data_IF_320297826734
#
_entry.id   IF_320297826734
#
_cell.length_a   1.000
_cell.length_b   1.000
_cell.length_c   1.000
_cell.angle_alpha   90.00
_cell.angle_beta   90.00
_cell.angle_gamma   90.00
#
_symmetry.space_group_name_H-M   'P 1'
#
loop_
_entity.id
_entity.type
_entity.pdbx_description
1 polymer ?
#
# COMPACT_ATOMS: atom_id res chain seq x y z
N UNK A 1 19.01 -2.65 -44.70
CA UNK A 1 18.74 -4.10 -44.21
C UNK A 1 18.61 -4.72 -43.23
N UNK A 2 19.57 -3.95 -42.44
CA UNK A 2 19.34 -4.43 -40.82
C UNK A 2 18.09 -3.47 -39.97
N UNK A 3 17.69 -2.51 -40.87
CA UNK A 3 16.66 -1.80 -39.73
C UNK A 3 15.45 -2.39 -39.29
N UNK A 4 15.07 -2.89 -40.32
CA UNK A 4 13.73 -4.18 -39.85
C UNK A 4 13.74 -5.21 -38.86
N UNK A 5 15.17 -5.49 -38.32
CA UNK A 5 15.22 -6.24 -37.12
C UNK A 5 15.58 -5.19 -35.70
N UNK A 6 16.04 -4.40 -36.12
CA UNK A 6 16.44 -3.32 -34.39
C UNK A 6 14.73 -3.09 -34.61
N UNK A 7 14.33 -2.81 -34.57
CA UNK A 7 12.50 -2.17 -34.57
C UNK A 7 12.02 -3.62 -33.88
N UNK A 8 12.60 -4.34 -34.25
CA UNK A 8 11.67 -5.78 -33.61
C UNK A 8 12.89 -6.07 -32.28
N UNK A 9 13.66 -5.82 -32.08
CA UNK A 9 14.32 -6.09 -31.04
C UNK A 9 13.70 -4.62 -29.99
N UNK A 10 13.63 -3.58 -30.16
CA UNK A 10 13.17 -2.60 -29.51
C UNK A 10 11.76 -2.54 -28.58
N UNK A 11 11.22 -3.56 -29.82
CA UNK A 11 9.56 -3.89 -29.38
C UNK A 11 9.79 -5.36 -28.68
N UNK A 12 10.67 -6.01 -28.96
CA UNK A 12 10.87 -6.60 -28.03
C UNK A 12 11.41 -6.53 -26.22
N UNK A 13 12.13 -5.15 -26.25
CA UNK A 13 12.75 -5.07 -25.06
C UNK A 13 11.97 -3.60 -24.54
N UNK A 14 10.57 -3.30 -25.02
CA UNK A 14 9.85 -2.72 -24.65
C UNK A 14 8.50 -3.50 -23.98
N UNK A 15 8.56 -4.86 -24.35
CA UNK A 15 7.38 -6.15 -24.02
C UNK A 15 7.81 -6.31 -22.48
N UNK A 16 9.29 -6.01 -22.54
CA UNK A 16 10.03 -6.65 -21.02
C UNK A 16 10.02 -5.81 -20.00
N UNK A 17 9.79 -4.63 -20.22
CA UNK A 17 9.48 -3.38 -19.19
C UNK A 17 7.96 -3.37 -18.53
N UNK A 18 7.27 -4.33 -19.75
CA UNK A 18 5.83 -3.88 -19.08
C UNK A 18 5.53 -4.77 -17.74
N UNK A 19 6.26 -5.43 -17.42
CA UNK A 19 5.48 -6.25 -15.58
C UNK A 19 5.30 -4.87 -14.94
N UNK A 20 4.13 -5.47 -14.59
CA UNK A 20 3.30 -4.26 -13.44
C UNK A 20 3.66 -5.11 -12.45
N UNK A 21 4.65 -4.98 -11.20
CA UNK A 21 4.89 -4.91 -9.82
C UNK A 21 3.03 -4.52 -9.07
N UNK A 22 2.65 -5.74 -8.82
CA UNK A 22 1.55 -5.49 -8.06
C UNK A 22 1.68 -4.74 -6.57
N UNK A 23 0.73 -3.67 -6.04
CA UNK A 23 1.31 -2.86 -5.15
C UNK A 23 0.11 -2.64 -4.49
N UNK A 24 0.01 -3.02 -2.99
CA UNK A 24 -1.31 -2.29 -2.32
C UNK A 24 -0.84 -0.80 -2.26
N UNK A 25 -2.01 0.24 -2.14
CA UNK A 25 -1.84 1.67 -2.38
C UNK A 25 -2.38 1.91 -1.16
N UNK A 26 -1.79 2.91 -0.18
CA UNK A 26 -2.16 3.66 0.86
C UNK A 26 -1.84 4.70 0.76
N UNK A 27 -3.02 5.91 1.66
CA UNK A 27 -2.97 7.34 2.00
C UNK A 27 -2.78 7.02 3.32
N UNK A 28 -2.00 7.27 3.92
CA UNK A 28 -2.09 7.15 5.85
C UNK A 28 -1.84 8.39 6.49
N UNK A 29 -2.87 9.13 7.15
CA UNK A 29 -2.59 10.41 7.65
C UNK A 29 -2.49 10.40 9.87
N UNK A 30 -1.84 11.19 10.38
CA UNK A 30 -1.42 10.55 11.54
C UNK A 30 -2.27 12.32 12.04
N UNK A 31 -3.54 11.67 12.72
CA UNK A 31 -4.15 12.91 13.03
C UNK A 31 -4.18 12.73 15.02
N UNK A 32 -3.23 11.73 15.67
CA UNK A 32 -2.95 11.49 16.87
C UNK A 32 -2.15 12.77 17.31
N UNK A 33 -2.04 12.68 18.77
CA UNK A 33 -1.35 13.47 19.54
C UNK A 33 0.03 13.05 19.87
N UNK A 34 0.23 11.79 18.44
CA UNK A 34 1.61 11.07 18.83
C UNK A 34 2.34 11.27 17.63
N UNK A 35 3.55 10.96 17.59
CA UNK A 35 4.28 10.17 16.59
C UNK A 35 4.59 9.29 16.38
N UNK A 36 4.27 8.74 15.24
CA UNK A 36 3.73 7.19 14.54
C UNK A 36 5.89 6.74 14.32
N UNK A 37 5.69 5.73 14.58
CA UNK A 37 7.55 4.72 14.43
C UNK A 37 7.03 3.46 13.92
N UNK A 38 7.78 2.91 13.35
CA UNK A 38 8.23 1.82 12.83
C UNK A 38 6.40 1.19 12.18
N UNK A 39 6.41 2.05 11.17
CA UNK A 39 5.12 1.47 10.48
C UNK A 39 5.07 0.13 9.81
N UNK A 40 4.75 -0.60 9.64
CA UNK A 40 4.36 -1.40 8.71
C UNK A 40 3.20 -2.12 8.18
N UNK A 41 2.82 -2.42 6.62
CA UNK A 41 1.43 -2.91 6.74
C UNK A 41 1.97 -4.38 5.74
N UNK A 42 1.43 -5.59 6.54
CA UNK A 42 1.19 -6.69 6.04
C UNK A 42 0.64 -7.00 5.13
N UNK A 43 1.37 -7.79 3.56
CA UNK A 43 1.44 -9.01 3.90
C UNK A 43 3.52 -8.47 3.18
N UNK A 44 3.62 -7.43 2.92
CA UNK A 44 4.93 -6.91 3.16
C UNK A 44 5.76 -7.29 4.02
N UNK A 45 6.69 -8.34 4.13
CA UNK A 45 7.56 -8.86 4.70
C UNK A 45 8.55 -8.06 5.37
N UNK A 46 8.92 -6.73 4.27
CA UNK A 46 10.32 -5.75 4.72
C UNK A 46 9.46 -4.79 5.62
N UNK A 47 10.49 -4.61 6.87
CA UNK A 47 9.74 -3.75 7.46
C UNK A 47 10.91 -2.45 7.46
N UNK A 48 9.38 -1.57 6.63
CA UNK A 48 9.87 0.09 6.57
C UNK A 48 9.86 0.59 7.84
N UNK A 49 11.06 1.01 8.46
CA UNK A 49 11.01 2.27 9.78
C UNK A 49 10.52 3.65 9.33
N UNK A 50 9.33 3.71 8.77
CA UNK A 50 8.81 4.88 8.42
C UNK A 50 7.96 5.70 10.00
N UNK A 51 8.58 6.61 10.26
CA UNK A 51 8.21 7.63 11.09
C UNK A 51 7.12 8.76 10.53
N UNK A 52 5.87 8.79 11.26
CA UNK A 52 5.09 9.80 10.84
C UNK A 52 4.77 10.95 11.63
N UNK A 53 4.91 12.03 11.57
CA UNK A 53 4.65 12.85 12.59
C UNK A 53 3.54 13.52 13.02
N UNK A 54 2.70 13.67 13.86
CA UNK A 54 1.26 14.60 13.90
C UNK A 54 1.17 15.36 13.35
N UNK A 55 -0.48 15.30 12.88
CA UNK A 55 -0.78 16.20 11.25
C UNK A 55 -0.05 15.65 9.89
N UNK A 56 0.56 14.64 10.04
CA UNK A 56 1.89 14.39 8.55
C UNK A 56 0.96 13.44 7.66
N UNK A 57 0.94 13.32 6.57
CA UNK A 57 0.38 11.98 5.45
C UNK A 57 1.78 11.50 4.84
N UNK A 58 1.50 10.65 4.42
CA UNK A 58 2.49 9.90 3.68
C UNK A 58 1.38 8.64 2.54
N UNK A 59 2.13 8.88 1.26
CA UNK A 59 1.41 8.03 0.39
C UNK A 59 2.48 6.23 1.02
N UNK A 60 1.76 5.01 0.93
CA UNK A 60 2.34 4.13 1.50
C UNK A 60 2.58 3.14 0.49
N UNK A 61 3.05 2.31 0.31
CA UNK A 61 3.11 1.31 -1.21
C UNK A 61 3.52 -0.15 -0.56
N UNK A 62 2.72 -1.34 -0.50
CA UNK A 62 3.42 -2.79 0.13
C UNK A 62 3.55 -2.98 -1.54
N UNK A 63 4.54 -4.21 -1.27
CA UNK A 63 4.56 -5.26 -2.57
C UNK A 63 4.05 -6.40 -2.39
N UNK A 64 3.32 -6.89 -3.47
CA UNK A 64 2.19 -7.86 -3.56
C UNK A 64 2.66 -8.96 -4.16
N UNK A 65 3.61 -8.68 -5.25
CA UNK A 65 4.16 -9.96 -6.38
C UNK A 65 4.51 -11.01 -5.39
N UNK A 66 4.51 -11.18 -4.47
CA UNK A 66 4.55 -12.81 -3.83
C UNK A 66 3.55 -13.03 -3.00
N UNK A 67 2.51 -12.63 -3.18
CA UNK A 67 1.28 -12.80 -3.17
C UNK A 67 0.28 -13.84 -3.80
N UNK A 68 -0.12 -14.37 -3.52
CA UNK A 68 -0.72 -15.89 -4.37
C UNK A 68 -2.31 -16.21 -3.68
N UNK A 69 -2.37 -15.75 -2.54
CA UNK A 69 -3.97 -16.01 -1.88
C UNK A 69 -4.48 -14.81 -1.42
N UNK A 70 -5.77 -14.69 -1.13
CA UNK A 70 -7.12 -13.75 -0.52
C UNK A 70 -6.36 -13.62 0.62
N UNK A 71 -6.75 -12.68 1.50
CA UNK A 71 -6.48 -12.07 2.64
C UNK A 71 -7.19 -10.33 2.90
N UNK A 72 -6.71 -10.13 4.04
CA UNK A 72 -6.66 -8.97 4.93
C UNK A 72 -5.16 -8.54 4.98
N UNK A 73 -4.90 -7.07 5.42
CA UNK A 73 -4.12 -6.41 5.48
C UNK A 73 -3.96 -6.03 6.61
N UNK A 74 -2.92 -5.92 7.38
CA UNK A 74 -2.28 -5.91 9.25
C UNK A 74 -1.91 -4.25 8.62
N UNK A 75 -2.30 -3.12 9.63
CA UNK A 75 -0.83 -1.93 9.77
C UNK A 75 -0.89 -2.36 11.07
N UNK A 76 0.47 -2.20 11.47
CA UNK A 76 1.05 -1.94 12.59
C UNK A 76 2.03 -0.93 13.14
N UNK A 77 2.48 -0.17 14.08
CA UNK A 77 3.24 0.87 14.67
C UNK A 77 3.33 0.83 16.13
N UNK A 78 4.15 1.75 16.15
CA UNK A 78 4.68 2.40 17.85
C UNK A 78 3.82 3.45 17.66
N UNK A 79 4.13 4.17 18.95
CA UNK A 79 3.25 5.09 19.30
C UNK A 79 4.85 5.77 20.45
N UNK A 80 5.54 6.89 19.59
CA UNK A 80 6.96 6.56 20.19
C UNK A 80 6.79 7.09 21.00
N UNK A 81 6.20 7.83 22.24
CA UNK A 81 5.83 8.42 23.08
C UNK A 81 6.15 7.18 24.30
N UNK A 82 5.26 6.22 24.50
CA UNK A 82 4.87 5.29 25.35
C UNK A 82 5.27 3.82 24.99
N UNK A 83 6.21 3.28 23.10
CA UNK A 83 6.26 2.89 22.48
C UNK A 83 5.78 1.33 22.43
N UNK A 84 4.25 1.68 22.98
CA UNK A 84 2.75 1.17 22.77
C UNK A 84 2.67 0.28 20.88
N UNK A 85 2.72 -1.22 20.90
CA UNK A 85 2.27 -1.48 19.36
C UNK A 85 0.86 -1.33 19.00
N UNK A 86 0.58 -0.70 18.28
CA UNK A 86 -0.84 -0.44 17.57
C UNK A 86 -0.99 -1.58 16.30
N UNK A 87 -2.08 -2.07 16.26
CA UNK A 87 -1.89 -3.16 15.17
C UNK A 87 -3.46 -3.31 14.95
N UNK A 88 -3.90 -3.11 13.32
CA UNK A 88 -5.56 -3.34 13.14
C UNK A 88 -5.67 -4.18 11.83
N UNK A 89 -5.92 -5.70 11.47
CA UNK A 89 -6.26 -5.85 10.10
C UNK A 89 -8.02 -4.92 9.42
N UNK A 90 -7.44 -5.04 8.21
CA UNK A 90 -8.01 -4.39 7.66
C UNK A 90 -8.50 -4.56 5.90
N UNK A 91 -9.09 -3.71 5.16
CA UNK A 91 -8.59 -4.26 3.75
C UNK A 91 -9.15 -5.40 3.44
N UNK A 92 -9.14 -5.41 2.23
CA UNK A 92 -9.57 -7.32 1.48
C UNK A 92 -8.66 -7.18 -0.07
N UNK A 93 -8.22 -8.28 -0.13
CA UNK A 93 -6.99 -8.78 -1.44
C UNK A 93 -7.25 -9.85 -2.15
N UNK A 94 -7.45 -10.04 -3.45
CA UNK A 94 -7.79 -11.47 -3.99
C UNK A 94 -6.55 -11.48 -4.56
N UNK A 95 -5.72 -12.68 -4.49
CA UNK A 95 -4.60 -13.39 -5.24
C UNK A 95 -3.56 -12.44 -5.75
N UNK A 96 -3.53 -11.64 -4.42
CA UNK A 96 -2.44 -10.40 -4.12
C UNK A 96 -2.67 -9.27 -5.22
N UNK A 97 -3.98 -9.41 -5.66
CA UNK A 97 -4.31 -8.12 -5.79
C UNK A 97 -5.50 -7.15 -5.20
N UNK A 98 -5.35 -5.71 -4.54
CA UNK A 98 -5.97 -4.63 -3.86
C UNK A 98 -7.03 -4.63 -4.75
N UNK A 99 -8.47 -4.72 -3.83
CA UNK A 99 -9.65 -4.35 -4.80
C UNK A 99 -9.82 -2.32 -4.98
N UNK A 100 -9.42 -1.70 -4.28
CA UNK A 100 -9.55 -0.85 -3.86
C UNK A 100 -8.18 -0.04 -4.67
N UNK A 101 -8.21 1.49 -5.45
CA UNK A 101 -7.41 2.12 -5.73
C UNK A 101 -6.56 2.76 -4.95
N UNK A 102 -6.94 3.48 -3.57
CA UNK A 102 -6.41 3.69 -2.75
C UNK A 102 -7.12 3.31 -1.19
N UNK A 103 -6.66 2.82 -0.07
CA UNK A 103 -7.22 2.80 1.10
C UNK A 103 -6.36 3.97 1.83
N UNK A 104 -7.53 4.74 2.80
CA UNK A 104 -6.80 6.08 3.50
C UNK A 104 -7.45 5.38 4.48
N UNK A 105 -5.99 5.64 5.19
CA UNK A 105 -5.73 4.98 6.82
C UNK A 105 -5.92 6.46 7.86
N UNK A 106 -6.57 6.78 8.50
CA UNK A 106 -6.76 8.29 9.92
C UNK A 106 -6.18 6.96 11.15
N UNK A 107 -5.21 7.78 11.43
CA UNK A 107 -4.63 7.49 12.65
C UNK A 107 -5.53 8.77 14.05
N UNK A 108 -5.98 7.95 14.79
CA UNK A 108 -6.57 8.95 15.70
C UNK A 108 -5.93 9.04 16.99
N UNK A 109 -6.17 9.25 18.32
CA UNK A 109 -5.51 8.88 19.36
C UNK A 109 -6.07 7.56 19.92
N UNK A 110 -6.92 7.10 19.74
CA UNK A 110 -7.60 5.38 20.41
C UNK A 110 -8.36 4.59 19.61
N UNK A 111 -8.32 5.40 17.87
CA UNK A 111 -8.37 4.17 16.94
C UNK A 111 -7.94 4.64 15.57
N UNK A 112 -8.36 3.60 14.45
CA UNK A 112 -7.55 3.46 13.46
C UNK A 112 -9.53 3.82 12.35
N UNK A 113 -8.95 5.01 11.48
CA UNK A 113 -9.68 5.24 10.81
C UNK A 113 -9.88 4.32 9.17
N UNK A 114 -10.54 3.52 8.57
CA UNK A 114 -10.54 2.85 7.04
C UNK A 114 -10.98 3.54 6.79
N UNK A 115 -11.06 4.31 5.28
CA UNK A 115 -12.06 4.54 4.12
C UNK A 115 -11.29 3.58 2.98
N UNK A 116 -12.22 3.26 1.82
CA UNK A 116 -11.49 2.72 0.75
C UNK A 116 -11.71 4.25 -0.45
N UNK A 117 -11.36 4.01 -1.53
CA UNK A 117 -11.45 4.60 -2.10
C UNK A 117 -10.92 3.83 -3.87
N UNK A 118 -12.17 3.70 -4.45
CA UNK A 118 -12.58 3.91 -6.08
C UNK A 118 -11.99 4.75 -6.87
N UNK A 119 -11.13 4.44 -8.30
CA UNK A 119 -10.77 5.50 -9.32
C UNK A 119 -12.80 5.53 -10.49
N UNK A 120 -13.53 4.13 -10.45
CA UNK A 120 -14.47 4.28 -10.97
C UNK A 120 -15.52 4.40 -9.76
N UNK A 121 -16.60 5.30 -9.73
CA UNK A 121 -18.33 5.28 -8.98
C UNK A 121 -18.50 4.08 -9.57
N UNK A 122 -18.50 2.46 -8.88
CA UNK A 122 -19.96 1.95 -9.11
C UNK A 122 -20.91 2.52 -9.01
N UNK A 123 -21.49 3.08 -10.12
CA UNK A 123 -23.02 3.37 -9.69
C UNK A 123 -23.82 1.72 -9.26
N UNK A 124 -23.90 1.87 -8.00
CA UNK A 124 -24.90 0.74 -8.46
C UNK A 124 -26.33 1.46 -8.49
N UNK A 125 -26.87 0.91 -9.43
CA UNK A 125 -28.47 0.97 -10.15
C UNK A 125 -29.04 0.43 -9.49
#
# INVERSE_FOLDING_TARGET
MKLKNVWVYILTILLLFSCRSNEGKFMITNKSNFNIDSLSILPDSKQQLIRLGKSKTIDFFTKMNKVTSDGSYVISFKNSENNTIISKRFGYYTNGYQIEDVINITVLNDTIMINSKFDTPYEIK
#
